data_IF_893308080526
#
_entry.id   IF_893308080526
#
_cell.length_a   1.000
_cell.length_b   1.000
_cell.length_c   1.000
_cell.angle_alpha   90.00
_cell.angle_beta   90.00
_cell.angle_gamma   90.00
#
_symmetry.space_group_name_H-M   'P 1'
#
loop_
_entity.id
_entity.type
_entity.pdbx_description
1 polymer ?
#
# COMPACT_ATOMS: atom_id res chain seq x y z
N UNK A 1 2.11 22.47 2.90
CA UNK A 1 3.07 21.41 4.18
C UNK A 1 4.66 21.38 3.08
N UNK A 2 5.12 21.20 4.64
CA UNK A 2 6.80 21.47 3.58
C UNK A 2 7.15 19.56 4.14
N UNK A 3 6.82 18.56 3.82
CA UNK A 3 7.95 17.17 4.08
C UNK A 3 9.33 17.23 3.52
N UNK A 4 9.86 16.58 4.06
CA UNK A 4 11.15 16.39 4.03
C UNK A 4 11.21 15.42 3.14
N UNK A 5 10.53 14.02 3.29
CA UNK A 5 10.44 12.81 2.39
C UNK A 5 9.09 12.67 2.89
N UNK A 6 8.83 11.31 1.70
CA UNK A 6 7.49 10.63 1.64
C UNK A 6 7.59 9.84 1.74
N UNK A 7 6.46 8.50 2.30
CA UNK A 7 6.30 7.39 2.31
C UNK A 7 4.95 7.25 1.19
N UNK A 8 5.53 6.05 0.50
CA UNK A 8 3.58 6.21 -0.51
C UNK A 8 3.33 4.61 0.17
N UNK A 9 2.15 4.29 -0.15
CA UNK A 9 1.84 2.98 -0.10
C UNK A 9 2.08 2.31 -1.32
N UNK A 10 1.52 0.94 -1.57
CA UNK A 10 1.64 0.33 -3.15
C UNK A 10 0.45 0.20 -3.56
N UNK A 11 -0.33 -0.76 -2.78
CA UNK A 11 -1.38 -1.49 -3.45
C UNK A 11 -2.47 -0.24 -3.22
N UNK A 12 -3.52 0.19 -4.16
CA UNK A 12 -3.98 1.27 -4.04
C UNK A 12 -3.87 2.51 -4.08
N UNK A 13 -2.13 2.54 -3.85
CA UNK A 13 -1.65 4.29 -4.12
C UNK A 13 -1.00 4.54 -5.16
N UNK A 14 0.21 3.18 -5.74
CA UNK A 14 0.94 3.36 -6.99
C UNK A 14 0.44 2.23 -8.06
N UNK A 15 0.23 1.31 -7.72
CA UNK A 15 -0.32 0.10 -8.20
C UNK A 15 -1.76 -0.43 -8.20
N UNK A 16 -2.40 -0.07 -9.28
CA UNK A 16 -3.83 -1.35 -9.14
C UNK A 16 -3.69 -2.60 -9.29
N UNK A 17 -3.39 -3.87 -8.26
CA UNK A 17 -3.69 -4.60 -7.64
C UNK A 17 -4.68 -5.63 -8.03
N UNK A 18 -5.87 -5.20 -7.63
CA UNK A 18 -7.13 -5.84 -7.93
C UNK A 18 -7.56 -6.62 -8.58
N UNK A 19 -7.02 -6.69 -9.70
CA UNK A 19 -6.85 -7.70 -10.85
C UNK A 19 -6.70 -9.08 -10.55
N UNK A 20 -4.83 -9.13 -9.75
CA UNK A 20 -4.41 -10.13 -9.42
C UNK A 20 -4.84 -10.70 -7.95
N UNK A 21 -4.87 -9.73 -6.86
CA UNK A 21 -5.55 -9.86 -5.41
C UNK A 21 -6.69 -10.94 -5.57
N UNK A 22 -7.89 -10.18 -6.31
CA UNK A 22 -9.03 -10.92 -6.36
C UNK A 22 -9.28 -12.28 -6.81
N UNK A 23 -8.67 -12.13 -8.04
CA UNK A 23 -8.41 -13.64 -9.04
C UNK A 23 -7.96 -14.71 -7.87
N UNK A 24 -6.66 -14.15 -7.02
CA UNK A 24 -6.17 -15.25 -6.30
C UNK A 24 -7.17 -15.55 -4.78
N UNK A 25 -7.65 -14.68 -4.52
CA UNK A 25 -8.69 -14.41 -3.39
C UNK A 25 -9.61 -15.62 -3.70
N UNK A 26 -10.20 -15.29 -4.84
CA UNK A 26 -11.64 -16.23 -5.58
C UNK A 26 -11.03 -17.71 -5.59
N UNK A 27 -9.99 -17.41 -6.24
CA UNK A 27 -8.99 -19.20 -6.09
C UNK A 27 -9.05 -20.19 -5.45
N UNK A 28 -8.43 -18.88 -3.73
CA UNK A 28 -7.96 -19.94 -2.73
C UNK A 28 -9.48 -20.16 -1.52
N UNK A 29 -10.63 -19.13 -2.18
CA UNK A 29 -12.23 -19.65 -1.44
C UNK A 29 -12.51 -20.97 -2.13
N UNK A 30 -12.60 -20.90 -3.26
CA UNK A 30 -13.23 -22.08 -3.86
C UNK A 30 -12.61 -23.33 -3.82
N UNK A 31 -11.24 -23.16 -3.58
CA UNK A 31 -10.29 -24.31 -2.98
C UNK A 31 -10.56 -24.92 -1.39
N UNK A 32 -11.45 -24.24 -0.75
CA UNK A 32 -11.64 -24.80 0.19
C UNK A 32 -13.11 -25.27 0.92
N UNK A 33 -14.20 -24.72 -0.39
CA UNK A 33 -15.07 -25.05 -0.85
C UNK A 33 -16.34 -24.15 -0.48
N UNK A 34 -15.78 -22.40 -0.16
CA UNK A 34 -16.49 -21.20 0.57
C UNK A 34 -16.88 -20.55 -0.87
N UNK A 35 -18.15 -19.88 -1.07
CA UNK A 35 -18.83 -18.92 -1.87
C UNK A 35 -17.43 -17.82 -2.32
N UNK A 36 -17.32 -17.76 -3.56
CA UNK A 36 -17.09 -16.65 -3.54
C UNK A 36 -18.22 -15.22 -3.74
N UNK A 37 -17.37 -14.15 -2.99
CA UNK A 37 -17.75 -12.96 -2.89
C UNK A 37 -18.36 -12.64 -4.28
N UNK A 38 -19.52 -11.38 -4.56
CA UNK A 38 -19.24 -10.35 -5.37
C UNK A 38 -18.03 -9.13 -5.63
N UNK A 39 -17.98 -8.80 -6.78
CA UNK A 39 -16.59 -8.02 -7.11
C UNK A 39 -16.23 -7.03 -6.31
N UNK A 40 -17.26 -6.18 -5.95
CA UNK A 40 -17.31 -5.46 -4.49
C UNK A 40 -16.60 -5.54 -3.40
N UNK A 41 -17.13 -6.67 -3.15
CA UNK A 41 -16.62 -7.66 -1.66
C UNK A 41 -15.55 -8.09 -2.18
N UNK A 42 -14.83 -8.67 -3.41
CA UNK A 42 -13.43 -8.84 -3.21
C UNK A 42 -12.84 -7.93 -3.13
N UNK A 43 -12.94 -6.52 -4.46
CA UNK A 43 -12.16 -5.63 -4.06
C UNK A 43 -11.54 -4.82 -2.92
N UNK A 44 -12.45 -4.99 -1.69
CA UNK A 44 -12.36 -4.50 -0.40
C UNK A 44 -11.20 -5.35 0.15
N UNK A 45 -10.87 -6.71 -0.36
CA UNK A 45 -9.91 -7.51 0.07
C UNK A 45 -8.46 -6.78 0.10
N UNK A 46 -8.67 -6.03 -1.11
CA UNK A 46 -7.13 -4.75 -1.01
C UNK A 46 -6.80 -4.33 -0.36
N UNK A 47 -5.49 -4.13 0.43
CA UNK A 47 -4.98 -3.38 1.06
C UNK A 47 -4.99 -3.83 2.77
N UNK A 48 -6.20 -4.59 3.26
CA UNK A 48 -6.27 -5.36 4.78
C UNK A 48 -5.54 -6.47 4.81
N UNK A 49 -4.86 -7.24 5.61
CA UNK A 49 -4.92 -8.50 5.79
C UNK A 49 -5.49 -9.42 5.30
N UNK A 50 -4.99 -10.17 4.26
CA UNK A 50 -6.22 -11.02 3.69
C UNK A 50 -7.04 -12.10 4.73
N UNK A 51 -5.67 -12.56 5.77
CA UNK A 51 -6.33 -13.61 6.49
C UNK A 51 -7.79 -13.13 7.11
N UNK A 52 -7.86 -11.59 7.55
CA UNK A 52 -8.94 -11.07 8.32
C UNK A 52 -10.07 -10.92 7.54
N UNK A 53 -9.38 -10.37 5.90
CA UNK A 53 -11.03 -10.41 5.10
C UNK A 53 -11.51 -11.92 4.97
N UNK A 54 -10.76 -12.76 4.94
CA UNK A 54 -11.40 -14.36 4.73
C UNK A 54 -11.75 -14.82 6.24
N UNK A 55 -11.60 -14.32 7.42
CA UNK A 55 -12.03 -14.77 8.67
C UNK A 55 -13.47 -13.61 9.06
N UNK A 56 -13.53 -12.65 8.56
CA UNK A 56 -14.56 -11.80 8.97
C UNK A 56 -15.21 -10.97 7.98
N UNK A 57 -14.82 -10.67 6.90
CA UNK A 57 -15.92 -10.65 6.01
C UNK A 57 -16.00 -11.56 5.26
N UNK A 58 -16.04 -13.07 4.93
CA UNK A 58 -16.30 -13.99 3.98
C UNK A 58 -16.80 -15.24 5.37
N UNK A 59 -16.86 -15.05 6.78
CA UNK A 59 -16.86 -15.46 8.23
C UNK A 59 -16.25 -16.65 8.14
N UNK A 60 -15.19 -17.13 7.42
CA UNK A 60 -14.95 -18.58 7.32
C UNK A 60 -14.41 -18.81 8.92
N UNK A 61 -14.17 -20.08 9.21
CA UNK A 61 -13.87 -20.35 10.72
C UNK A 61 -12.14 -20.23 10.44
N UNK A 62 -11.22 -20.47 11.68
CA UNK A 62 -10.14 -20.14 11.57
C UNK A 62 -9.18 -21.32 10.62
N UNK A 63 -9.63 -22.15 11.33
CA UNK A 63 -8.90 -23.32 10.07
C UNK A 63 -8.97 -23.31 8.48
N UNK A 64 -10.14 -23.20 8.28
CA UNK A 64 -10.68 -22.97 6.82
C UNK A 64 -9.92 -21.46 6.51
N UNK A 65 -9.89 -20.68 7.52
CA UNK A 65 -9.36 -19.17 7.25
C UNK A 65 -7.42 -19.40 6.40
N UNK A 66 -6.98 -19.96 7.54
CA UNK A 66 -5.72 -20.22 7.35
C UNK A 66 -5.18 -21.12 6.52
N UNK A 67 -5.81 -21.62 6.00
CA UNK A 67 -5.87 -22.80 4.69
C UNK A 67 -5.73 -22.01 3.40
N UNK A 68 -7.44 -21.30 3.13
CA UNK A 68 -7.98 -20.08 1.90
C UNK A 68 -6.46 -19.31 2.08
N UNK A 69 -5.87 -18.84 3.12
CA UNK A 69 -5.20 -17.77 3.20
C UNK A 69 -3.21 -18.33 2.68
N UNK A 70 -3.07 -19.98 2.49
CA UNK A 70 -2.19 -20.77 2.30
C UNK A 70 -1.68 -20.56 0.92
N UNK A 71 -3.22 -21.19 0.39
CA UNK A 71 -3.49 -20.98 -0.82
C UNK A 71 -3.49 -19.95 -1.54
N UNK A 72 -4.25 -18.52 -1.29
CA UNK A 72 -4.16 -17.00 -2.11
C UNK A 72 -2.16 -16.89 -1.32
N UNK A 73 -1.82 -17.04 -0.87
CA UNK A 73 -0.41 -16.91 -0.59
C UNK A 73 0.51 -17.63 -2.17
N UNK A 74 0.49 -18.45 -2.23
CA UNK A 74 1.01 -19.33 -3.06
C UNK A 74 0.22 -19.21 -4.46
N UNK A 75 -0.45 -19.02 -4.75
CA UNK A 75 -1.43 -18.33 -6.44
C UNK A 75 -1.32 -16.93 -6.62
N UNK A 76 -0.82 -16.42 -5.68
CA UNK A 76 -0.55 -14.78 -5.33
C UNK A 76 0.78 -14.83 -6.01
N UNK A 77 1.64 -15.40 -5.46
CA UNK A 77 3.11 -15.10 -5.72
C UNK A 77 3.36 -16.05 -7.30
N UNK A 78 2.20 -17.00 -7.38
CA UNK A 78 3.25 -17.38 -8.43
C UNK A 78 2.01 -16.32 -9.87
N UNK A 79 0.69 -16.31 -9.55
CA UNK A 79 0.13 -15.49 -11.06
C UNK A 79 -0.31 -14.34 -10.50
N UNK A 80 -0.89 -14.02 -9.57
CA UNK A 80 -1.62 -12.51 -9.40
C UNK A 80 -0.53 -11.75 -8.85
N UNK A 81 0.63 -11.25 -8.33
CA UNK A 81 1.54 -10.76 -7.99
C UNK A 81 2.02 -9.41 -9.21
N UNK A 82 1.89 -9.93 -10.62
CA UNK A 82 2.26 -9.55 -11.57
C UNK A 82 1.11 -8.82 -12.26
N UNK A 83 -0.09 -9.51 -11.84
CA UNK A 83 -1.60 -9.41 -12.69
C UNK A 83 -1.85 -7.57 -12.09
N UNK A 84 -1.14 -6.60 -12.21
CA UNK A 84 -1.09 -5.64 -12.00
C UNK A 84 -0.98 -4.63 -13.24
N UNK A 85 -0.79 -2.66 -12.53
CA UNK A 85 -0.83 -1.84 -13.53
C UNK A 85 -0.58 -0.46 -12.46
N UNK A 86 0.09 0.13 -13.04
CA UNK A 86 0.23 1.20 -12.61
C UNK A 86 -1.09 2.08 -12.70
N UNK A 87 -2.00 2.94 -11.44
CA UNK A 87 -3.09 3.92 -11.66
C UNK A 87 -2.24 5.14 -12.39
N UNK A 88 -3.15 5.45 -13.66
CA UNK A 88 -2.99 6.43 -15.04
C UNK A 88 -2.66 7.91 -13.79
N UNK A 89 -1.60 8.64 -14.75
CA UNK A 89 -0.97 9.30 -13.80
C UNK A 89 0.47 9.91 -12.75
N UNK A 90 0.23 8.41 -12.15
CA UNK A 90 1.32 7.73 -11.51
C UNK A 90 2.94 8.26 -11.68
N UNK A 91 3.25 7.39 -12.85
CA UNK A 91 4.81 7.72 -13.08
C UNK A 91 4.60 9.47 -13.25
N UNK A 92 3.69 9.96 -13.62
CA UNK A 92 3.94 11.77 -13.77
C UNK A 92 4.20 12.07 -12.75
N UNK A 93 3.39 11.82 -11.52
CA UNK A 93 3.12 12.39 -10.45
C UNK A 93 4.98 11.76 -9.70
N UNK A 94 5.54 10.96 -9.31
CA UNK A 94 6.45 10.53 -9.48
C UNK A 94 7.78 11.70 -10.07
N UNK A 95 7.82 11.77 -11.01
CA UNK A 95 8.53 12.22 -12.01
C UNK A 95 8.73 13.92 -11.44
N UNK A 96 7.41 14.90 -10.94
CA UNK A 96 7.07 15.40 -10.61
C UNK A 96 7.60 15.89 -9.44
N UNK A 97 6.89 15.23 -8.40
CA UNK A 97 7.73 15.04 -7.16
C UNK A 97 9.27 14.58 -6.98
N UNK A 98 10.22 13.57 -7.42
CA UNK A 98 11.34 13.63 -7.59
C UNK A 98 12.14 15.25 -8.66
N UNK A 99 11.10 16.20 -9.46
CA UNK A 99 11.79 17.14 -9.77
C UNK A 99 11.52 18.44 -8.68
N UNK A 100 10.82 18.04 -7.66
CA UNK A 100 10.49 19.00 -6.60
C UNK A 100 11.88 18.34 -5.64
N UNK A 101 12.65 18.10 -5.90
CA UNK A 101 13.46 17.34 -4.64
C UNK A 101 13.15 16.31 -3.79
N UNK A 102 11.93 15.60 -3.69
CA UNK A 102 11.38 14.96 -2.71
C UNK A 102 12.23 13.46 -2.88
N UNK A 103 12.53 12.82 -1.79
CA UNK A 103 12.75 11.34 -1.73
C UNK A 103 11.76 10.79 -1.25
N UNK A 104 11.51 9.34 -1.71
CA UNK A 104 9.99 8.41 -1.87
C UNK A 104 10.82 7.26 -0.96
N UNK A 105 10.45 7.13 -0.44
CA UNK A 105 9.83 5.28 -0.23
C UNK A 105 8.66 4.59 -0.04
N UNK A 106 8.59 3.32 -0.33
CA UNK A 106 7.32 2.69 -0.24
C UNK A 106 7.40 2.25 1.18
N UNK A 107 6.21 2.08 1.53
CA UNK A 107 6.00 1.34 2.91
C UNK A 107 4.71 0.74 3.15
N UNK A 108 4.45 -0.26 2.71
CA UNK A 108 3.21 -0.68 2.72
C UNK A 108 3.17 -2.56 3.15
N UNK A 109 1.50 -3.00 3.74
CA UNK A 109 1.68 -3.88 4.37
C UNK A 109 1.61 -5.79 2.98
N UNK A 110 1.62 -4.93 2.04
CA UNK A 110 2.65 -6.18 1.01
C UNK A 110 3.55 -6.82 1.65
N UNK A 111 3.89 -8.04 1.71
CA UNK A 111 4.68 -8.99 1.46
C UNK A 111 6.29 -8.28 1.05
N UNK A 112 7.39 -8.51 1.93
CA UNK A 112 8.29 -7.94 1.09
C UNK A 112 9.01 -8.02 -0.09
N UNK A 113 9.00 -9.53 0.23
CA UNK A 113 9.13 -9.86 -1.61
C UNK A 113 8.59 -9.82 -2.74
N UNK A 114 7.01 -9.90 -2.51
CA UNK A 114 6.31 -9.13 -3.40
C UNK A 114 6.05 -7.78 -3.41
N UNK A 115 6.51 -7.13 -2.90
CA UNK A 115 6.81 -5.13 -2.98
C UNK A 115 7.48 -5.23 -4.05
N UNK A 116 9.19 -5.89 -3.36
CA UNK A 116 10.36 -6.03 -4.21
C UNK A 116 10.07 -6.34 -5.81
N UNK A 117 9.20 -7.29 -6.37
CA UNK A 117 9.15 -7.69 -7.23
C UNK A 117 7.81 -6.77 -8.10
N UNK A 118 6.62 -6.84 -7.38
CA UNK A 118 6.08 -5.81 -8.03
C UNK A 118 6.43 -4.22 -8.29
N UNK A 119 7.32 -3.66 -7.57
CA UNK A 119 8.20 -2.44 -8.14
C UNK A 119 8.93 -2.43 -9.16
N UNK A 120 9.96 -3.33 -8.70
CA UNK A 120 10.80 -4.04 -10.51
C UNK A 120 9.95 -4.12 -11.30
N UNK A 121 9.35 -5.05 -11.75
CA UNK A 121 7.75 -5.18 -12.90
C UNK A 121 7.77 -3.80 -13.53
N UNK A 122 6.98 -2.32 -12.30
CA UNK A 122 6.56 -1.49 -12.54
C UNK A 122 7.65 -0.44 -13.14
N UNK A 123 8.69 -0.55 -13.12
CA UNK A 123 10.20 0.08 -13.03
C UNK A 123 10.00 1.56 -12.07
N UNK A 124 9.50 1.00 -10.71
CA UNK A 124 9.31 2.24 -9.84
C UNK A 124 10.42 2.27 -9.06
N UNK A 125 11.18 0.86 -8.76
CA UNK A 125 12.88 0.97 -8.35
C UNK A 125 13.72 1.99 -8.49
N UNK A 126 13.54 2.44 -9.87
CA UNK A 126 14.44 3.90 -10.28
C UNK A 126 14.26 4.64 -9.38
N UNK A 127 12.93 5.03 -8.89
CA UNK A 127 12.34 6.29 -8.24
C UNK A 127 12.39 6.47 -6.88
N UNK A 128 12.20 5.42 -6.25
CA UNK A 128 12.14 5.38 -5.17
C UNK A 128 13.25 4.58 -4.21
N UNK A 129 13.70 5.19 -3.40
CA UNK A 129 15.17 5.06 -2.44
C UNK A 129 15.00 3.96 -1.38
N UNK A 130 13.79 3.13 -1.14
CA UNK A 130 13.59 2.01 -0.40
C UNK A 130 12.51 1.27 -0.43
N UNK A 131 12.26 0.05 -0.72
CA UNK A 131 11.13 -0.49 -0.27
C UNK A 131 10.68 -1.40 0.74
N UNK A 132 10.35 -1.07 1.07
CA UNK A 132 9.33 -1.84 2.78
C UNK A 132 8.24 -2.69 3.18
N UNK A 133 8.39 -4.02 3.41
CA UNK A 133 6.91 -4.35 3.37
C UNK A 133 6.77 -5.32 4.30
N UNK A 134 5.75 -6.49 5.05
CA UNK A 134 5.95 -6.97 5.73
C UNK A 134 6.60 -7.71 5.85
N UNK A 135 7.34 -8.63 6.49
CA UNK A 135 8.55 -9.74 7.12
C UNK A 135 7.89 -10.60 8.37
N UNK A 136 7.31 -11.45 8.12
CA UNK A 136 7.49 -12.33 9.64
C UNK A 136 7.98 -13.08 10.01
N UNK A 137 9.26 -13.19 9.52
CA UNK A 137 10.70 -14.06 9.44
C UNK A 137 11.13 -12.96 10.37
N UNK A 138 11.28 -11.90 10.15
CA UNK A 138 12.45 -10.67 10.49
C UNK A 138 11.06 -9.96 11.38
N UNK A 139 10.36 -10.69 11.81
CA UNK A 139 8.70 -10.30 12.96
C UNK A 139 8.73 -9.01 12.80
N UNK A 140 8.30 -8.69 11.76
CA UNK A 140 7.74 -7.10 11.11
C UNK A 140 6.17 -7.47 10.50
N UNK A 141 5.18 -7.41 11.40
CA UNK A 141 4.16 -7.75 11.17
C UNK A 141 3.26 -6.55 10.88
N UNK A 142 3.36 -5.71 11.01
CA UNK A 142 2.60 -4.53 11.01
C UNK A 142 2.48 -3.24 10.36
N UNK A 143 2.11 -2.64 9.34
CA UNK A 143 2.56 -1.49 9.10
C UNK A 143 3.10 -0.06 9.25
N UNK A 144 2.87 0.33 10.68
CA UNK A 144 3.45 0.69 11.68
C UNK A 144 5.25 0.40 11.83
N UNK A 145 5.20 -0.81 11.72
CA UNK A 145 6.55 -1.55 11.93
C UNK A 145 7.51 -1.02 10.48
N UNK A 146 6.36 -1.35 9.43
CA UNK A 146 7.17 -0.81 7.97
C UNK A 146 7.82 0.42 7.98
N UNK A 147 6.82 1.44 8.43
CA UNK A 147 6.82 2.66 8.37
C UNK A 147 8.12 3.26 9.00
N UNK A 148 8.30 2.58 10.44
CA UNK A 148 9.81 2.66 10.83
C UNK A 148 10.88 2.36 10.50
N UNK A 149 11.22 1.30 9.36
CA UNK A 149 12.32 0.10 8.81
C UNK A 149 12.53 1.48 7.74
N UNK A 150 11.31 2.19 6.72
CA UNK A 150 11.36 2.74 5.63
C UNK A 150 12.37 3.86 6.15
N UNK A 151 11.32 4.61 7.47
CA UNK A 151 12.65 5.94 7.76
C UNK A 151 13.73 5.35 8.38
N UNK A 152 14.19 4.34 8.75
CA UNK A 152 15.77 4.28 9.02
C UNK A 152 16.22 3.82 8.10
N UNK A 153 15.74 3.45 6.94
CA UNK A 153 16.62 2.89 5.62
C UNK A 153 16.88 4.26 5.07
N UNK A 154 15.31 5.40 4.99
CA UNK A 154 15.67 6.54 4.37
C UNK A 154 17.17 7.73 5.08
N UNK A 155 16.79 7.77 6.05
CA UNK A 155 17.80 8.08 7.28
C UNK A 155 19.21 7.47 7.17
N UNK A 156 19.75 5.97 6.36
CA UNK A 156 20.52 5.48 6.76
C UNK A 156 21.43 5.78 5.22
N UNK A 157 20.60 6.13 4.45
CA UNK A 157 20.92 7.10 3.01
C UNK A 157 21.21 8.47 2.91
N UNK A 158 21.46 8.88 4.71
CA UNK A 158 21.53 10.71 4.48
C UNK A 158 20.45 11.66 4.09
N UNK A 159 18.83 10.96 4.09
CA UNK A 159 18.37 11.63 3.83
C UNK A 159 16.99 12.43 4.71
N UNK A 160 17.00 13.24 5.11
CA UNK A 160 16.31 13.82 6.24
C UNK A 160 14.82 13.51 6.33
N UNK A 161 14.67 13.01 7.57
CA UNK A 161 13.22 12.01 7.54
C UNK A 161 12.86 12.97 8.93
N UNK A 162 12.81 14.21 9.57
CA UNK A 162 12.36 14.87 10.56
C UNK A 162 10.74 15.30 9.98
N UNK A 163 10.56 15.31 8.67
CA UNK A 163 9.34 15.47 8.57
C UNK A 163 8.33 15.10 7.81
N UNK A 164 8.36 14.03 7.21
CA UNK A 164 8.08 12.35 6.78
C UNK A 164 6.49 12.95 6.48
N UNK A 165 5.96 12.26 5.22
CA UNK A 165 4.54 12.78 4.85
C UNK A 165 4.42 11.38 4.50
N UNK A 166 3.24 10.58 5.07
CA UNK A 166 2.63 9.46 4.35
C UNK A 166 1.33 9.90 3.30
N UNK A 167 1.24 8.65 2.55
CA UNK A 167 0.90 8.70 1.21
C UNK A 167 -0.14 7.44 1.23
N UNK A 168 -1.11 7.32 1.25
CA UNK A 168 -2.12 6.27 0.86
C UNK A 168 -3.42 5.89 0.47
N UNK A 169 -4.18 4.96 0.28
CA UNK A 169 -5.70 5.07 -0.04
C UNK A 169 -6.71 4.73 1.19
N UNK A 170 -6.27 4.03 2.12
CA UNK A 170 -6.67 2.86 3.19
C UNK A 170 -6.16 3.92 4.66
N UNK A 171 -7.72 3.54 5.44
CA UNK A 171 -7.46 4.00 6.94
C UNK A 171 -6.26 3.47 7.66
N UNK A 172 -6.09 2.30 7.17
CA UNK A 172 -4.60 2.02 7.73
C UNK A 172 -3.58 2.28 7.65
N UNK A 173 -3.18 3.06 6.46
CA UNK A 173 -2.42 4.10 6.02
C UNK A 173 -2.05 5.33 7.10
N UNK A 174 -3.63 6.00 7.20
CA UNK A 174 -3.60 7.26 7.78
C UNK A 174 -3.35 6.41 10.08
N UNK A 175 -3.99 5.95 10.11
CA UNK A 175 -3.94 5.24 11.80
C UNK A 175 -2.40 5.02 11.79
N UNK A 176 -1.55 4.13 10.71
CA UNK A 176 -0.74 3.68 11.17
C UNK A 176 0.54 4.26 11.09
N UNK A 177 0.53 5.77 10.47
CA UNK A 177 1.25 6.88 10.14
C UNK A 177 1.30 8.10 11.52
N UNK A 178 -0.48 8.35 12.14
CA UNK A 178 -0.62 8.94 13.08
C UNK A 178 -0.17 8.43 14.17
N UNK A 179 0.26 7.03 14.10
CA UNK A 179 0.45 6.49 15.38
C UNK A 179 2.34 6.50 15.52
N UNK A 180 3.00 6.59 14.64
CA UNK A 180 4.00 7.39 14.70
C UNK A 180 4.41 8.91 14.69
N UNK A 181 3.74 9.36 14.66
CA UNK A 181 3.04 11.01 14.87
C UNK A 181 3.56 11.41 13.59
N UNK A 182 3.01 10.91 12.63
CA UNK A 182 3.61 11.09 10.62
C UNK A 182 2.01 11.56 10.30
N UNK A 183 1.80 13.10 10.08
CA UNK A 183 0.93 12.83 9.32
C UNK A 183 0.49 12.70 7.90
N UNK A 184 -0.59 12.39 7.36
CA UNK A 184 -0.83 11.55 6.08
C UNK A 184 -2.00 11.94 5.39
N UNK A 185 -1.49 12.01 3.81
CA UNK A 185 -2.33 12.87 2.86
C UNK A 185 -3.18 10.94 2.41
N UNK A 186 -4.42 11.45 2.45
CA UNK A 186 -5.52 10.08 1.70
C UNK A 186 -5.59 10.82 0.47
N UNK A 187 -5.37 9.59 -0.61
CA UNK A 187 -5.55 9.51 -1.92
C UNK A 187 -7.17 9.11 -2.42
N UNK A 188 -7.70 9.19 -3.40
CA UNK A 188 -9.25 8.60 -3.90
C UNK A 188 -9.38 7.90 -5.02
N UNK A 189 -7.89 7.55 -5.73
CA UNK A 189 -8.01 7.22 -6.84
C UNK A 189 -8.05 5.34 -6.39
N UNK A 190 -7.45 5.58 -5.36
CA UNK A 190 -7.76 3.84 -4.59
C UNK A 190 -8.52 2.98 -4.18
N UNK A 191 -8.54 2.23 -3.63
CA UNK A 191 -9.88 1.37 -3.09
C UNK A 191 -10.15 1.58 -1.62
N UNK A 192 -10.14 2.53 -0.83
CA UNK A 192 -10.83 3.34 0.32
C UNK A 192 -11.67 4.13 -0.05
N UNK A 193 -12.68 4.18 0.54
CA UNK A 193 -13.56 4.99 0.56
C UNK A 193 -13.37 6.41 1.52
N UNK A 194 -14.10 7.62 1.42
CA UNK A 194 -14.19 8.32 1.74
C UNK A 194 -13.77 8.43 3.46
N UNK A 195 -14.52 7.75 3.98
CA UNK A 195 -14.94 7.57 5.42
C UNK A 195 -13.43 7.31 5.80
N UNK A 196 -12.43 6.55 5.04
CA UNK A 196 -11.01 5.68 5.46
C UNK A 196 -9.77 7.47 5.60
N UNK A 197 -10.16 8.26 4.94
CA UNK A 197 -9.71 9.65 5.32
C UNK A 197 -9.54 10.26 6.45
N UNK A 198 -10.77 9.57 7.28
CA UNK A 198 -10.89 9.98 8.88
C UNK A 198 -9.40 10.41 9.52
N UNK A 199 -8.72 11.75 9.98
CA UNK A 199 -7.52 12.32 10.03
C UNK A 199 -6.51 12.13 9.53
N UNK A 200 -6.60 12.10 8.16
CA UNK A 200 -6.03 12.59 6.77
C UNK A 200 -6.01 14.15 7.11
N UNK A 201 -4.64 15.12 6.78
CA UNK A 201 -4.39 16.30 7.13
C UNK A 201 -4.41 16.93 5.42
N UNK A 202 -4.31 15.88 4.44
CA UNK A 202 -5.44 16.44 3.59
C UNK A 202 -5.96 15.29 2.82
N UNK A 203 -6.52 15.57 1.90
CA UNK A 203 -7.08 14.07 0.27
C UNK A 203 -6.49 14.73 -1.09
N UNK A 204 -6.19 13.60 -2.24
CA UNK A 204 -6.01 14.22 -3.52
C UNK A 204 -6.90 13.51 -4.09
N UNK A 205 -7.48 13.45 -5.20
CA UNK A 205 -8.56 12.96 -6.28
C UNK A 205 -7.15 12.61 -7.21
N UNK A 206 -6.78 13.06 -7.80
CA UNK A 206 -5.79 12.17 -8.98
C UNK A 206 -4.22 12.64 -8.24
N UNK A 207 -3.42 11.51 -8.82
CA UNK A 207 -1.99 11.57 -8.64
C UNK A 207 -1.42 12.95 -8.66
N UNK A 208 -1.40 13.83 -9.82
CA UNK A 208 -0.82 15.24 -10.00
C UNK A 208 -1.03 15.78 -9.08
N UNK A 209 -1.77 16.01 -8.29
CA UNK A 209 -2.84 17.13 -7.20
C UNK A 209 -1.43 16.79 -6.57
N UNK A 210 -1.20 15.60 -5.90
CA UNK A 210 0.05 15.68 -5.13
C UNK A 210 0.75 16.51 -5.18
N UNK A 211 1.63 16.33 -6.15
CA UNK A 211 2.69 17.73 -6.56
C UNK A 211 2.19 18.90 -6.30
N UNK A 212 1.08 19.17 -6.53
CA UNK A 212 0.33 20.67 -6.47
C UNK A 212 0.20 20.83 -5.39
N UNK A 213 0.03 19.98 -4.35
CA UNK A 213 -0.33 20.33 -2.43
C UNK A 213 1.04 20.35 -1.83
N UNK A 214 1.91 19.49 -2.53
CA UNK A 214 3.23 20.04 -2.17
C UNK A 214 4.38 21.66 -2.33
N UNK A 215 3.63 22.21 -3.54
CA UNK A 215 3.88 23.34 -4.33
C UNK A 215 3.05 24.23 -3.30
N UNK A 216 1.66 24.21 -3.57
CA UNK A 216 1.13 25.49 -3.41
C UNK A 216 0.29 25.63 -1.74
N UNK A 217 1.17 25.60 -0.57
CA UNK A 217 1.26 25.65 0.54
C UNK A 217 1.94 26.62 0.73
N UNK A 218 1.21 28.38 1.11
CA UNK A 218 2.69 29.37 1.07
C UNK A 218 2.84 29.09 2.63
N UNK A 219 3.85 29.34 2.76
CA UNK A 219 4.98 29.41 4.26
C UNK A 219 3.58 30.69 5.36
#
# INVERSE_FOLDING_TARGET
MNPTCLLLDLDGTLVDSAPGVTASAAAALRSVGAGVPDEPTLRSFVGPPMYESFRYVVGLDEETARRALHTYRADYAEHGALDSSLFTGVPEMLDALAGLGMTMGVATSKVQDQAERVTRHHRLDARLAAVCGIDESAGRTTKRQVIRLCLARLRALGVDVSRPLMVGDRAYDVQSAAAEGIPAVHVRWGYGGPEEAAGAVAFVAEPPELADLLTNNPT
#
